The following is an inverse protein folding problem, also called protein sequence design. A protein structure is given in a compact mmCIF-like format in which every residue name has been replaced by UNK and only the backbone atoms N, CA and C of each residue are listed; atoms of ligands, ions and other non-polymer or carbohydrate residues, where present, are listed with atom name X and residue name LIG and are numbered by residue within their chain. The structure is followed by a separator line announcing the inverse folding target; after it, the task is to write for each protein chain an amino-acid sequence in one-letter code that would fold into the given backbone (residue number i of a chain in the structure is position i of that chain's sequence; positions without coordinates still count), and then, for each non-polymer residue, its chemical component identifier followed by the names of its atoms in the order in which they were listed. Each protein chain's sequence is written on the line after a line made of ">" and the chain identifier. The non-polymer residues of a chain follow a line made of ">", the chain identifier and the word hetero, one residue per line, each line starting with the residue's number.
data_IF_982664658611
#
_entry.id   IF_982664658611
#
_cell.length_a   1.000
_cell.length_b   1.000
_cell.length_c   1.000
_cell.angle_alpha   90.00
_cell.angle_beta   90.00
_cell.angle_gamma   90.00
#
_symmetry.space_group_name_H-M   'P 1'
#
loop_
_entity.id
_entity.type
_entity.pdbx_description
1 polymer ?
#
# COMPACT_ATOMS: atom_id res chain seq x y z
N UNK A 1 16.79 27.93 -26.39
CA UNK A 1 15.55 26.99 -25.05
C UNK A 1 14.61 27.04 -24.93
N UNK A 2 14.39 25.49 -25.00
CA UNK A 2 12.54 25.39 -24.69
C UNK A 2 12.28 25.56 -23.69
N UNK A 3 11.21 26.47 -23.33
CA UNK A 3 10.79 26.47 -22.23
C UNK A 3 10.15 25.54 -21.44
N UNK A 4 10.68 25.17 -20.48
CA UNK A 4 9.36 24.29 -19.36
C UNK A 4 8.58 24.30 -19.26
N UNK A 5 7.13 23.43 -19.87
CA UNK A 5 6.13 23.43 -19.42
C UNK A 5 5.11 22.64 -18.03
N UNK A 6 6.58 22.52 -16.86
CA UNK A 6 6.07 21.64 -15.94
C UNK A 6 6.59 23.02 -14.95
N UNK A 7 6.24 23.10 -13.82
CA UNK A 7 6.00 23.70 -12.65
C UNK A 7 6.22 22.49 -11.20
N UNK A 8 7.23 22.39 -10.72
CA UNK A 8 8.06 22.28 -9.82
C UNK A 8 7.07 22.81 -8.55
N UNK A 9 6.26 21.65 -8.05
CA UNK A 9 5.91 22.19 -6.49
C UNK A 9 6.83 21.07 -5.70
N UNK A 10 7.43 22.08 -4.92
CA UNK A 10 7.99 21.82 -3.61
C UNK A 10 6.87 21.85 -2.14
N UNK A 11 6.44 20.67 -1.88
CA UNK A 11 5.99 20.82 -0.47
C UNK A 11 6.72 22.07 0.40
N UNK A 12 6.24 22.52 1.35
CA UNK A 12 7.32 23.46 2.69
C UNK A 12 6.72 22.25 3.58
N UNK A 13 8.33 21.98 4.31
CA UNK A 13 8.01 21.21 5.25
C UNK A 13 7.24 22.01 6.48
N UNK A 14 5.91 22.05 6.34
CA UNK A 14 5.51 22.42 7.94
C UNK A 14 6.16 21.04 8.68
N UNK A 15 6.99 20.77 9.08
CA UNK A 15 7.10 19.35 10.01
C UNK A 15 7.83 20.14 11.09
N UNK A 16 7.55 19.58 12.25
CA UNK A 16 8.27 19.68 13.36
C UNK A 16 9.36 18.86 13.65
N UNK A 17 10.50 19.47 13.78
CA UNK A 17 11.68 19.29 13.90
C UNK A 17 12.36 18.58 15.64
N UNK A 18 11.23 18.87 16.17
CA UNK A 18 11.49 18.07 18.05
C UNK A 18 11.03 16.58 17.10
N UNK A 19 9.90 16.31 16.80
CA UNK A 19 9.16 15.31 15.88
C UNK A 19 9.84 14.34 15.44
N UNK A 20 10.46 15.09 14.56
CA UNK A 20 11.71 14.34 13.68
C UNK A 20 13.23 13.89 14.25
N UNK A 21 13.67 14.74 15.35
CA UNK A 21 14.71 14.14 15.83
C UNK A 21 14.35 13.14 16.68
N UNK A 22 13.24 13.07 17.37
CA UNK A 22 12.81 12.00 18.51
C UNK A 22 12.23 10.98 17.59
N UNK A 23 11.52 10.87 16.41
CA UNK A 23 11.11 9.66 15.77
C UNK A 23 12.52 8.88 14.89
N UNK A 24 13.44 10.11 14.44
CA UNK A 24 14.75 9.41 13.80
C UNK A 24 15.57 8.71 14.92
N UNK A 25 15.77 8.86 16.19
CA UNK A 25 16.45 8.25 17.31
C UNK A 25 15.72 7.19 17.61
N UNK A 26 13.97 7.36 18.28
CA UNK A 26 13.30 5.93 17.99
C UNK A 26 13.52 4.99 17.34
N UNK A 27 13.57 5.55 16.07
CA UNK A 27 13.48 4.17 14.47
C UNK A 27 14.82 3.99 14.17
N UNK A 28 16.61 4.47 14.84
CA UNK A 28 17.32 4.56 14.28
C UNK A 28 17.37 5.12 12.63
N UNK A 29 16.08 5.62 11.94
CA UNK A 29 16.49 6.04 10.57
C UNK A 29 17.19 7.74 10.49
N UNK A 30 17.31 7.59 9.06
CA UNK A 30 17.36 9.22 8.85
C UNK A 30 16.31 10.44 8.80
N UNK A 31 16.76 11.48 9.39
CA UNK A 31 16.11 12.66 9.60
C UNK A 31 15.23 12.60 8.61
N UNK A 32 15.90 12.69 7.17
CA UNK A 32 15.01 13.13 5.90
C UNK A 32 13.97 11.90 5.55
N UNK A 33 14.12 10.62 6.38
CA UNK A 33 13.42 9.54 5.47
C UNK A 33 12.12 9.73 6.73
N UNK A 34 12.34 10.33 8.09
CA UNK A 34 11.29 10.75 8.66
C UNK A 34 10.29 12.09 8.30
N UNK A 35 10.80 12.75 7.90
CA UNK A 35 10.50 14.18 7.38
C UNK A 35 9.39 13.79 5.97
N UNK A 36 9.91 12.56 5.07
CA UNK A 36 9.12 12.06 4.30
C UNK A 36 7.72 11.49 4.53
N UNK A 37 8.15 10.45 5.89
CA UNK A 37 7.07 9.92 6.72
C UNK A 37 6.04 10.96 6.84
N UNK A 38 6.21 11.67 7.93
CA UNK A 38 5.63 13.12 8.22
C UNK A 38 4.84 13.15 7.19
N UNK A 39 5.54 13.97 6.39
CA UNK A 39 4.53 14.11 5.00
C UNK A 39 3.38 13.34 4.22
N UNK A 40 3.66 11.90 5.08
CA UNK A 40 2.50 10.95 4.25
C UNK A 40 1.80 11.00 4.90
N UNK A 41 1.74 11.67 6.06
CA UNK A 41 0.51 11.28 7.23
C UNK A 41 1.12 10.04 7.89
N UNK A 42 2.20 9.52 8.10
CA UNK A 42 2.94 8.41 9.26
C UNK A 42 3.62 9.06 10.18
N UNK A 43 2.66 9.70 11.15
CA UNK A 43 3.07 10.71 12.33
C UNK A 43 3.36 9.91 13.40
N UNK A 44 3.40 8.67 13.60
CA UNK A 44 3.71 7.63 14.83
C UNK A 44 4.41 7.14 14.33
N UNK A 45 5.42 6.05 15.63
CA UNK A 45 6.22 5.25 15.49
C UNK A 45 6.06 4.23 15.10
N UNK A 46 4.40 3.73 15.83
CA UNK A 46 3.61 2.20 15.51
C UNK A 46 3.36 3.00 13.27
N UNK A 47 2.96 3.50 13.28
CA UNK A 47 2.57 3.76 11.74
C UNK A 47 3.54 3.68 10.66
N UNK A 48 5.33 4.16 11.41
CA UNK A 48 6.17 4.07 10.56
C UNK A 48 6.96 2.89 10.50
N UNK A 49 7.06 2.09 11.43
CA UNK A 49 7.48 0.60 11.91
C UNK A 49 6.43 -0.29 10.66
N UNK A 50 5.17 -0.39 10.73
CA UNK A 50 4.38 -0.63 10.48
C UNK A 50 4.06 -0.17 8.69
N UNK A 51 4.54 0.63 8.39
CA UNK A 51 4.88 0.99 6.57
C UNK A 51 5.82 0.18 6.16
N UNK A 52 7.15 0.32 6.96
CA UNK A 52 8.85 -0.30 6.97
C UNK A 52 8.73 -1.81 6.51
N UNK A 53 7.90 -2.42 7.74
CA UNK A 53 7.85 -4.04 8.14
C UNK A 53 6.52 -4.13 7.66
N UNK A 54 5.31 -4.15 6.46
CA UNK A 54 4.48 -5.05 6.62
C UNK A 54 4.03 -6.44 7.14
N UNK A 55 3.42 -6.28 8.34
CA UNK A 55 3.31 -7.98 8.43
C UNK A 55 1.42 -8.60 7.23
N UNK A 56 1.33 -9.35 8.20
CA UNK A 56 0.05 -9.90 7.44
C UNK A 56 -1.38 -9.43 7.95
N UNK A 57 -1.59 -8.51 9.23
CA UNK A 57 -1.88 -7.43 9.27
C UNK A 57 -2.55 -6.63 8.88
N UNK A 58 -1.88 -6.44 7.22
CA UNK A 58 -2.02 -5.79 6.35
C UNK A 58 -2.96 -6.18 4.99
N UNK A 59 -2.99 -7.83 5.61
CA UNK A 59 -4.60 -8.60 4.47
C UNK A 59 -5.61 -8.02 5.13
N UNK A 60 -6.23 -7.37 4.06
CA UNK A 60 -7.87 -7.29 4.54
C UNK A 60 -8.62 -9.07 4.36
N UNK A 61 -9.11 -9.38 5.28
CA UNK A 61 -10.39 -9.97 4.73
C UNK A 61 -11.13 -9.62 3.86
N UNK A 62 -10.46 -10.59 2.78
CA UNK A 62 -11.28 -11.02 1.11
C UNK A 62 -12.63 -10.53 1.24
N UNK A 63 -13.62 -11.58 2.41
CA UNK A 63 -14.60 -11.70 2.47
C UNK A 63 -15.19 -10.07 2.47
N UNK A 64 -14.49 -8.64 2.55
CA UNK A 64 -15.23 -7.68 2.65
C UNK A 64 -15.59 -7.24 1.37
N UNK A 65 -14.59 -8.09 -0.08
CA UNK A 65 -14.97 -7.78 -1.35
C UNK A 65 -16.36 -7.99 -1.85
N UNK A 66 -16.87 -7.15 -2.55
CA UNK A 66 -18.26 -7.09 -2.86
C UNK A 66 -18.45 -8.72 -4.03
N UNK A 67 -19.73 -9.21 -3.29
CA UNK A 67 -20.37 -10.48 -3.73
C UNK A 67 -19.09 -11.84 -3.66
N UNK A 68 -17.89 -11.54 -2.63
CA UNK A 68 -16.67 -12.86 -2.50
C UNK A 68 -17.40 -14.27 -2.00
N UNK A 69 -18.66 -13.66 -1.55
CA UNK A 69 -19.46 -15.26 -0.65
C UNK A 69 -19.91 -15.91 -1.62
N UNK A 70 -20.11 -14.99 -2.87
CA UNK A 70 -20.97 -15.55 -4.11
C UNK A 70 -19.51 -16.43 -4.87
N UNK A 71 -18.72 -15.82 -5.42
CA UNK A 71 -17.88 -15.88 -5.97
C UNK A 71 -17.37 -17.45 -5.45
N UNK A 72 -17.01 -17.31 -4.25
CA UNK A 72 -16.52 -18.22 -3.42
C UNK A 72 -17.57 -19.64 -3.64
N UNK A 73 -18.80 -19.54 -3.25
CA UNK A 73 -20.00 -20.40 -3.71
C UNK A 73 -19.52 -21.44 -5.13
N UNK A 74 -19.94 -20.01 -5.42
CA UNK A 74 -19.91 -20.46 -7.35
C UNK A 74 -18.35 -21.37 -7.44
N UNK A 75 -17.54 -20.83 -7.38
CA UNK A 75 -16.24 -21.41 -7.60
C UNK A 75 -16.22 -23.08 -7.32
N UNK A 76 -16.50 -23.01 -5.67
CA UNK A 76 -17.07 -24.50 -5.57
C UNK A 76 -17.70 -25.32 -5.66
N UNK A 77 -19.13 -24.66 -6.22
CA UNK A 77 -19.59 -25.55 -6.64
C UNK A 77 -19.21 -26.49 -8.26
N UNK A 78 -18.57 -25.51 -9.22
CA UNK A 78 -17.64 -25.28 -10.04
C UNK A 78 -17.02 -26.73 -9.67
N UNK A 79 -16.16 -26.19 -9.15
CA UNK A 79 -15.17 -27.96 -8.89
C UNK A 79 -15.71 -29.11 -8.10
N UNK A 80 -16.15 -29.00 -7.37
CA UNK A 80 -17.85 -30.20 -7.18
C UNK A 80 -18.29 -31.08 -8.13
N UNK A 81 -19.13 -30.18 -9.26
CA UNK A 81 -19.70 -31.15 -10.41
C UNK A 81 -18.64 -30.96 -11.73
N UNK A 82 -17.27 -30.99 -11.48
CA UNK A 82 -16.84 -31.32 -12.50
C UNK A 82 -16.49 -30.30 -13.75
N UNK A 83 -16.72 -28.85 -13.55
CA UNK A 83 -17.28 -28.46 -14.39
C UNK A 83 -15.76 -27.70 -15.00
N UNK A 84 -15.60 -27.41 -16.18
CA UNK A 84 -14.60 -26.63 -16.79
C UNK A 84 -14.74 -24.68 -16.44
N UNK A 85 -13.91 -24.80 -15.45
CA UNK A 85 -13.32 -23.31 -15.45
C UNK A 85 -12.30 -22.65 -16.09
N UNK A 86 -12.77 -21.34 -16.87
CA UNK A 86 -12.36 -20.90 -17.88
C UNK A 86 -11.58 -19.59 -16.78
N UNK A 87 -10.46 -19.00 -16.88
CA UNK A 87 -9.41 -18.03 -15.77
C UNK A 87 -8.67 -16.79 -17.09
N UNK A 88 -9.79 -15.52 -16.75
CA UNK A 88 -9.65 -14.18 -18.18
C UNK A 88 -9.35 -13.36 -17.08
N UNK A 89 -7.46 -13.19 -17.43
CA UNK A 89 -7.15 -11.93 -17.05
C UNK A 89 -6.70 -10.62 -18.16
N UNK A 90 -6.58 -9.51 -18.04
CA UNK A 90 -5.75 -8.68 -18.90
C UNK A 90 -4.75 -8.80 -19.06
N UNK A 91 -4.10 -8.32 -19.73
CA UNK A 91 -2.58 -8.43 -19.86
C UNK A 91 -1.27 -7.55 -19.78
N UNK A 92 -2.02 -7.15 -18.11
CA UNK A 92 -1.41 -6.50 -17.44
C UNK A 92 -0.39 -7.10 -16.60
N UNK A 93 1.01 -7.14 -16.02
CA UNK A 93 1.90 -7.77 -15.24
C UNK A 93 1.27 -8.35 -14.02
N UNK A 94 0.06 -7.72 -13.30
CA UNK A 94 -0.40 -8.00 -11.99
C UNK A 94 -1.05 -9.62 -11.97
N UNK A 95 -2.16 -9.31 -13.65
CA UNK A 95 -3.21 -10.27 -13.83
C UNK A 95 -2.79 -11.50 -14.56
N UNK A 96 -1.19 -11.75 -15.21
CA UNK A 96 -0.50 -12.45 -15.44
C UNK A 96 -0.26 -13.34 -14.19
N UNK A 97 0.22 -12.46 -13.23
CA UNK A 97 0.70 -13.29 -11.91
C UNK A 97 -0.48 -13.76 -11.14
N UNK A 98 -1.78 -13.56 -11.05
CA UNK A 98 -2.10 -13.87 -9.78
C UNK A 98 -3.41 -15.19 -10.38
#
# INVERSE_FOLDING_TARGET
>A
MLKSRTKWKLNEPIVDHEKVTDLSKALSLSPLFIELCLQRGLDSKEKIEQFIQPDETWIYDPYLMHDMERAVSRITEAVEQGEQITIYGDYDAGAIRS
#
